data_IF_727464469999
#
_entry.id   IF_727464469999
#
_cell.length_a   1.000
_cell.length_b   1.000
_cell.length_c   1.000
_cell.angle_alpha   90.00
_cell.angle_beta   90.00
_cell.angle_gamma   90.00
#
_symmetry.space_group_name_H-M   'P 1'
#
loop_
_entity.id
_entity.type
_entity.pdbx_description
1 polymer ?
#
# COMPACT_ATOMS: atom_id res chain seq x y z
N UNK A 1 37.13 23.06 -15.19
CA UNK A 1 36.09 22.08 -16.54
C UNK A 1 34.64 22.18 -15.85
N UNK A 2 34.10 22.96 -16.92
CA UNK A 2 32.48 23.23 -15.92
C UNK A 2 31.95 21.64 -16.38
N UNK A 3 31.53 20.59 -15.59
CA UNK A 3 30.99 19.35 -16.32
C UNK A 3 29.76 19.50 -16.54
N UNK A 4 29.12 19.39 -17.81
CA UNK A 4 28.03 19.51 -18.52
C UNK A 4 27.30 18.33 -17.83
N UNK A 5 26.02 19.14 -17.14
CA UNK A 5 25.47 18.23 -16.72
C UNK A 5 23.89 17.63 -17.38
N UNK A 6 24.46 18.19 -18.78
CA UNK A 6 23.16 17.65 -19.79
C UNK A 6 23.46 16.56 -20.88
N UNK A 7 24.05 15.39 -20.38
CA UNK A 7 23.92 14.22 -21.10
C UNK A 7 23.06 12.83 -20.24
N UNK A 8 22.20 13.09 -19.69
CA UNK A 8 21.28 12.16 -19.43
C UNK A 8 21.01 11.48 -20.78
N UNK A 9 21.21 10.26 -20.87
CA UNK A 9 20.74 9.81 -22.55
C UNK A 9 19.15 9.90 -22.71
N UNK A 10 18.65 10.50 -24.03
CA UNK A 10 17.27 10.56 -24.27
C UNK A 10 16.34 8.93 -23.64
N UNK A 11 17.13 8.04 -23.72
CA UNK A 11 16.68 7.00 -23.04
C UNK A 11 16.67 6.80 -21.97
N UNK A 12 17.38 7.42 -20.51
CA UNK A 12 17.22 7.51 -19.47
C UNK A 12 16.09 8.53 -19.42
N UNK A 13 15.62 9.38 -19.85
CA UNK A 13 14.55 10.47 -20.00
C UNK A 13 13.17 10.09 -20.43
N UNK A 14 13.15 9.21 -21.63
CA UNK A 14 11.86 8.25 -22.06
C UNK A 14 11.58 6.79 -20.81
N UNK A 15 12.43 6.62 -20.31
CA UNK A 15 12.29 5.68 -19.40
C UNK A 15 11.70 6.26 -18.13
N UNK A 16 12.02 6.82 -17.57
CA UNK A 16 11.53 8.20 -16.39
C UNK A 16 10.06 8.78 -16.56
N UNK A 17 10.07 8.96 -17.89
CA UNK A 17 8.48 9.12 -18.16
C UNK A 17 7.62 8.56 -18.47
N UNK A 18 8.06 7.17 -19.09
CA UNK A 18 6.95 5.98 -19.08
C UNK A 18 6.65 5.43 -17.66
N UNK A 19 7.79 5.38 -16.68
CA UNK A 19 7.69 4.76 -14.89
C UNK A 19 6.65 5.54 -14.37
N UNK A 20 6.51 6.96 -14.54
CA UNK A 20 5.73 8.20 -13.92
C UNK A 20 4.97 8.16 -14.44
N UNK A 21 4.25 7.85 -15.93
CA UNK A 21 3.04 7.71 -16.08
C UNK A 21 2.32 6.51 -16.10
N UNK A 22 3.33 4.98 -15.88
CA UNK A 22 2.63 4.24 -14.73
C UNK A 22 2.49 4.46 -13.75
N UNK A 23 3.16 4.94 -12.73
CA UNK A 23 2.94 5.13 -11.40
C UNK A 23 1.67 6.49 -11.09
N UNK A 24 1.52 7.32 -12.22
CA UNK A 24 -0.01 8.01 -12.06
C UNK A 24 -1.09 7.15 -12.50
N UNK A 25 -0.90 6.49 -13.37
CA UNK A 25 -2.24 5.46 -13.60
C UNK A 25 -2.37 3.79 -12.70
N UNK A 26 -1.62 3.90 -11.77
CA UNK A 26 -1.46 2.68 -10.74
C UNK A 26 -2.51 3.59 -9.47
N UNK A 27 -1.87 4.86 -9.00
CA UNK A 27 -2.54 5.52 -8.61
C UNK A 27 -4.03 6.37 -8.77
N UNK A 28 -3.95 6.15 -9.94
CA UNK A 28 -5.65 6.70 -10.20
C UNK A 28 -6.32 5.71 -9.76
N UNK A 29 -5.71 4.07 -10.35
CA UNK A 29 -6.77 2.94 -10.34
C UNK A 29 -6.89 2.65 -8.87
N UNK A 30 -5.82 3.09 -8.30
CA UNK A 30 -6.21 2.57 -6.48
C UNK A 30 -7.03 3.50 -5.67
N UNK A 31 -6.57 5.24 -5.70
CA UNK A 31 -7.97 5.95 -6.20
C UNK A 31 -9.41 5.57 -5.86
N UNK A 32 -9.83 4.92 -7.52
CA UNK A 32 -11.09 4.86 -7.72
C UNK A 32 -11.16 3.14 -7.11
N UNK A 33 -10.32 2.67 -6.69
CA UNK A 33 -10.48 1.38 -5.66
C UNK A 33 -11.02 1.88 -4.64
N UNK A 34 -10.66 2.47 -4.18
CA UNK A 34 -10.37 2.94 -2.42
C UNK A 34 -11.73 4.01 -2.17
N UNK A 35 -11.66 5.26 -2.96
CA UNK A 35 -13.28 5.59 -3.39
C UNK A 35 -14.49 4.29 -3.37
N UNK A 36 -14.06 3.30 -4.29
CA UNK A 36 -15.66 2.45 -4.52
C UNK A 36 -15.84 1.61 -3.13
N UNK A 37 -14.70 1.20 -2.50
CA UNK A 37 -15.16 0.85 -1.07
C UNK A 37 -15.51 1.52 -0.10
N UNK A 38 -14.94 2.51 0.45
CA UNK A 38 -15.60 3.63 0.98
C UNK A 38 -16.65 4.31 0.79
N UNK A 39 -17.38 4.19 -0.35
CA UNK A 39 -18.58 4.46 -0.83
C UNK A 39 -19.73 2.81 -0.64
N UNK A 40 -19.08 2.14 -1.09
CA UNK A 40 -19.89 1.10 -0.50
C UNK A 40 -19.87 0.32 1.12
N UNK A 41 -19.36 0.84 1.65
CA UNK A 41 -19.27 0.85 3.29
C UNK A 41 -20.25 1.33 3.84
N UNK A 42 -20.32 3.16 3.02
CA UNK A 42 -20.95 4.38 3.75
C UNK A 42 -22.42 3.57 3.75
N UNK A 43 -22.74 2.93 2.03
CA UNK A 43 -23.96 2.72 2.06
C UNK A 43 -24.69 1.54 2.56
N UNK A 44 -23.89 0.57 2.94
CA UNK A 44 -23.51 -0.50 3.85
C UNK A 44 -24.36 -0.30 5.46
N UNK A 45 -23.64 0.63 5.89
CA UNK A 45 -24.22 1.40 7.44
C UNK A 45 -25.02 2.63 6.59
N UNK A 46 -25.85 2.77 6.01
CA UNK A 46 -26.72 3.98 5.47
C UNK A 46 -26.33 5.28 5.87
N UNK A 47 -25.36 5.44 5.56
CA UNK A 47 -24.56 6.74 6.01
C UNK A 47 -23.85 7.67 4.30
N UNK A 48 -24.11 8.82 4.27
CA UNK A 48 -23.31 9.60 3.04
C UNK A 48 -21.99 9.90 3.95
N UNK A 49 -20.90 9.83 2.62
CA UNK A 49 -19.65 10.16 3.15
C UNK A 49 -19.12 11.20 2.39
N UNK A 50 -18.69 12.41 2.92
CA UNK A 50 -18.44 13.89 2.30
C UNK A 50 -17.03 13.55 1.11
N UNK A 51 -17.01 14.28 -0.13
CA UNK A 51 -15.93 13.93 -1.39
C UNK A 51 -14.39 14.14 -0.62
N UNK A 52 -14.73 15.33 0.22
CA UNK A 52 -13.58 15.04 0.48
C UNK A 52 -12.88 14.20 1.66
N UNK A 53 -13.64 13.75 2.70
CA UNK A 53 -13.48 12.27 3.25
C UNK A 53 -12.82 11.12 2.51
N UNK A 54 -13.80 11.01 1.30
CA UNK A 54 -13.02 9.36 0.78
C UNK A 54 -11.85 9.97 0.36
N UNK A 55 -11.70 10.91 -0.46
CA UNK A 55 -10.22 11.45 -0.56
C UNK A 55 -9.44 11.49 -0.11
N UNK A 56 -9.15 11.12 1.85
CA UNK A 56 -8.42 11.61 2.29
C UNK A 56 -8.18 10.15 2.55
N UNK A 57 -9.55 9.21 2.84
CA UNK A 57 -9.22 7.85 2.83
C UNK A 57 -8.29 7.15 2.13
N UNK A 58 -8.52 7.37 0.43
CA UNK A 58 -7.89 6.74 -0.54
C UNK A 58 -6.35 7.63 -0.45
N UNK A 59 -6.30 8.67 -0.02
CA UNK A 59 -4.40 9.03 0.35
C UNK A 59 -3.89 8.38 1.42
N UNK A 60 -4.93 8.06 2.21
CA UNK A 60 -4.29 7.24 3.72
C UNK A 60 -4.03 6.02 2.73
N UNK A 61 -4.85 5.33 2.82
CA UNK A 61 -4.53 3.96 2.21
C UNK A 61 -3.34 3.66 1.19
N UNK A 62 -3.22 4.39 -0.02
CA UNK A 62 -1.88 4.79 -0.26
C UNK A 62 -0.81 4.86 0.35
N UNK A 63 -0.60 5.45 1.24
CA UNK A 63 0.31 5.37 2.44
C UNK A 63 1.00 4.24 2.79
N UNK A 64 -0.22 3.99 3.43
CA UNK A 64 0.25 2.71 3.97
C UNK A 64 0.31 1.38 2.73
N UNK A 65 0.61 1.46 1.83
CA UNK A 65 0.57 0.51 0.83
C UNK A 65 2.15 0.34 1.03
N UNK A 66 2.43 1.72 0.80
CA UNK A 66 4.01 1.33 0.28
C UNK A 66 4.82 1.15 1.78
N UNK A 67 4.52 1.58 2.64
CA UNK A 67 4.84 0.77 3.72
C UNK A 67 4.61 -0.30 4.19
N UNK A 68 3.20 -1.10 3.85
CA UNK A 68 3.13 -2.72 3.71
C UNK A 68 4.43 -3.42 2.85
N UNK A 69 4.03 -2.83 1.67
CA UNK A 69 5.44 -3.41 0.60
C UNK A 69 6.53 -3.74 1.15
N UNK A 70 7.23 -2.50 1.83
CA UNK A 70 8.30 -2.39 2.61
C UNK A 70 8.50 -3.70 3.45
N UNK A 71 7.16 -3.95 4.79
CA UNK A 71 7.19 -4.52 5.93
C UNK A 71 7.56 -6.26 4.93
N UNK A 72 6.51 -6.34 4.26
CA UNK A 72 6.41 -8.09 3.79
C UNK A 72 7.59 -8.32 2.54
N UNK A 73 8.61 -7.36 2.13
CA UNK A 73 9.53 -7.60 1.54
C UNK A 73 10.59 -7.89 2.74
N UNK A 74 11.12 -7.20 3.99
CA UNK A 74 11.88 -7.26 4.77
C UNK A 74 11.33 -8.85 5.77
N UNK A 75 10.06 -9.10 5.81
CA UNK A 75 9.53 -10.32 5.88
C UNK A 75 9.86 -11.67 5.49
N UNK A 76 9.64 -11.71 4.10
CA UNK A 76 10.27 -12.36 3.31
C UNK A 76 11.99 -12.59 2.97
N UNK A 77 12.72 -11.26 3.21
CA UNK A 77 14.00 -11.51 3.48
C UNK A 77 14.30 -11.81 4.84
N UNK A 78 13.89 -11.88 5.76
CA UNK A 78 14.08 -12.39 7.65
C UNK A 78 13.99 -13.97 7.35
N UNK A 79 13.42 -14.27 6.64
CA UNK A 79 13.06 -15.78 6.48
C UNK A 79 13.75 -16.50 5.03
N UNK A 80 15.20 -15.44 4.59
CA UNK A 80 16.05 -16.19 3.92
C UNK A 80 14.84 -16.22 1.90
N UNK A 81 13.93 -15.84 1.92
CA UNK A 81 13.00 -16.24 0.58
C UNK A 81 13.33 -14.47 -0.06
N UNK A 82 13.37 -14.92 -1.62
CA UNK A 82 13.29 -13.94 -2.48
C UNK A 82 11.24 -13.20 -2.76
N UNK A 83 10.84 -14.26 -2.52
CA UNK A 83 8.74 -14.11 -2.84
C UNK A 83 8.73 -13.26 -1.43
N UNK A 84 7.34 -13.32 -1.49
CA UNK A 84 6.23 -13.19 -0.42
C UNK A 84 5.68 -13.73 -0.97
N UNK A 85 5.56 -14.21 0.75
CA UNK A 85 3.81 -15.65 0.71
C UNK A 85 2.98 -14.97 1.82
N UNK A 86 1.99 -16.32 1.91
CA UNK A 86 0.83 -15.49 2.87
C UNK A 86 1.59 -15.64 4.16
N UNK A 87 2.23 -16.25 4.65
CA UNK A 87 3.00 -16.18 5.89
C UNK A 87 3.56 -14.53 6.37
N UNK A 88 4.34 -14.09 5.62
CA UNK A 88 4.11 -12.66 5.67
C UNK A 88 3.18 -11.63 5.62
N UNK A 89 2.19 -11.71 5.06
CA UNK A 89 1.06 -11.15 4.51
C UNK A 89 0.19 -11.47 6.30
N UNK A 90 0.77 -12.48 6.86
CA UNK A 90 -0.03 -12.73 8.44
C UNK A 90 0.97 -12.15 9.14
N UNK A 91 2.04 -12.01 9.17
CA UNK A 91 3.10 -11.25 9.73
C UNK A 91 2.72 -9.64 10.03
N UNK A 92 2.49 -9.73 9.26
CA UNK A 92 2.32 -8.09 8.36
C UNK A 92 1.14 -7.84 9.52
N UNK A 93 -0.07 -8.60 9.41
CA UNK A 93 -1.45 -7.98 10.01
C UNK A 93 -0.95 -8.56 11.50
N UNK A 94 0.11 -8.61 12.03
CA UNK A 94 0.22 -9.19 13.87
C UNK A 94 1.32 -7.69 14.11
N UNK A 95 2.08 -7.11 12.82
CA UNK A 95 3.06 -6.36 13.22
C UNK A 95 2.12 -4.55 12.87
N UNK A 96 1.34 -4.55 12.28
CA UNK A 96 0.77 -3.41 11.24
C UNK A 96 0.90 -2.35 12.48
N UNK A 97 -0.01 -2.73 13.35
CA UNK A 97 -0.16 -1.36 14.41
C UNK A 97 0.65 -0.93 15.08
N UNK A 98 2.17 -1.41 15.33
CA UNK A 98 3.19 -0.81 16.44
C UNK A 98 3.53 0.77 15.98
N UNK A 99 2.97 1.75 14.36
CA UNK A 99 3.31 3.10 14.53
C UNK A 99 2.64 3.93 15.06
N UNK A 100 1.59 3.60 16.08
CA UNK A 100 1.54 4.47 17.33
C UNK A 100 1.80 4.50 18.60
N UNK A 101 2.75 5.46 19.21
CA UNK A 101 2.92 5.22 19.94
C UNK A 101 2.75 5.36 21.23
N UNK A 102 1.17 4.55 21.29
CA UNK A 102 0.05 3.85 22.11
C UNK A 102 -0.01 2.38 22.16
N UNK A 103 0.20 1.56 22.51
CA UNK A 103 -0.80 0.49 22.06
C UNK A 103 -0.05 -0.68 21.65
N UNK A 104 0.97 -1.60 22.42
CA UNK A 104 1.33 -3.16 21.36
C UNK A 104 -0.52 -3.54 21.42
N UNK A 105 -1.51 -3.60 21.16
CA UNK A 105 -2.79 -4.25 20.53
C UNK A 105 -1.97 -5.11 19.11
N UNK A 106 -1.23 -6.04 19.44
CA UNK A 106 -1.93 -6.85 18.15
C UNK A 106 -2.98 -6.89 17.70
N UNK A 107 -3.14 -6.54 16.20
CA UNK A 107 -4.53 -7.02 15.74
C UNK A 107 -4.56 -8.07 15.45
N UNK A 108 -4.48 -9.53 16.94
CA UNK A 108 -5.26 -10.41 16.46
C UNK A 108 -6.54 -11.19 15.48
N UNK A 109 -7.10 -10.14 15.46
CA UNK A 109 -8.76 -10.43 14.55
C UNK A 109 -8.40 -9.92 13.19
N UNK A 110 -7.68 -9.08 12.84
CA UNK A 110 -6.70 -8.75 11.90
C UNK A 110 -5.62 -10.34 11.52
N UNK A 111 -5.43 -11.05 11.79
CA UNK A 111 -4.32 -11.79 11.62
C UNK A 111 -5.41 -12.99 11.40
N UNK A 112 -6.21 -13.24 12.71
CA UNK A 112 -7.26 -14.57 12.49
C UNK A 112 -8.17 -14.64 10.99
N UNK A 113 -8.30 -13.28 10.68
CA UNK A 113 -9.10 -13.35 9.50
C UNK A 113 -8.30 -13.21 8.61
N UNK A 114 -7.18 -13.24 8.62
CA UNK A 114 -5.64 -13.22 7.20
C UNK A 114 -5.70 -14.99 7.29
N UNK A 115 -5.79 -15.73 8.21
CA UNK A 115 -5.32 -17.06 8.56
C UNK A 115 -6.82 -17.22 7.85
N UNK A 116 -7.86 -16.96 8.19
CA UNK A 116 -8.91 -17.69 7.39
C UNK A 116 -8.71 -17.57 5.91
N UNK A 117 -8.76 -16.35 5.50
CA UNK A 117 -8.84 -16.36 3.84
C UNK A 117 -7.64 -16.87 2.89
N UNK A 118 -6.34 -17.27 3.93
CA UNK A 118 -5.67 -18.28 3.37
C UNK A 118 -5.79 -19.69 3.16
N UNK A 119 -6.83 -20.38 3.75
CA UNK A 119 -7.64 -21.38 3.69
C UNK A 119 -8.76 -21.86 2.62
N UNK A 120 -8.72 -20.51 2.33
CA UNK A 120 -9.90 -20.24 1.45
C UNK A 120 -9.47 -20.46 -0.39
#
# INVERSE_FOLDING_TARGET
>A
MEVDEDNRSDFEKEEEEEDDSVSDLLRDRFRLSAISIAESEAKRSGMEISPPIVACIADLAFKYIGQLAKDLELFAHHAGRKSVTMTDVIVSGECIMSNNAFGTHRNEHLAASLRSISYQ
#
